data_IF_513695746410
#
_entry.id   IF_513695746410
#
_cell.length_a   1.000
_cell.length_b   1.000
_cell.length_c   1.000
_cell.angle_alpha   90.00
_cell.angle_beta   90.00
_cell.angle_gamma   90.00
#
_symmetry.space_group_name_H-M   'P 1'
#
loop_
_entity.id
_entity.type
_entity.pdbx_description
1 polymer ?
#
# COMPACT_ATOMS: atom_id res chain seq x y z
N UNK A 1 10.49 -15.96 8.64
CA UNK A 1 9.24 -16.12 8.01
C UNK A 1 9.34 -16.80 6.29
N UNK A 2 9.93 -15.98 5.64
CA UNK A 2 9.99 -16.46 3.94
C UNK A 2 10.58 -17.66 4.08
N UNK A 3 11.51 -17.92 4.45
CA UNK A 3 12.37 -19.01 4.66
C UNK A 3 11.21 -20.35 5.41
N UNK A 4 10.73 -20.26 6.45
CA UNK A 4 9.85 -21.13 7.21
C UNK A 4 8.55 -21.55 5.80
N UNK A 5 8.17 -20.51 5.48
CA UNK A 5 6.90 -20.61 4.48
C UNK A 5 7.56 -21.49 2.79
N UNK A 6 8.61 -21.49 2.84
CA UNK A 6 9.66 -22.09 1.65
C UNK A 6 9.91 -21.62 0.40
N UNK A 7 10.29 -20.01 0.95
CA UNK A 7 10.39 -19.01 -0.20
C UNK A 7 11.64 -18.36 0.14
N UNK A 8 12.17 -17.57 -1.07
CA UNK A 8 13.57 -16.70 -0.71
C UNK A 8 13.33 -15.62 -0.03
N UNK A 9 14.16 -14.49 0.06
CA UNK A 9 13.93 -13.00 0.47
C UNK A 9 15.25 -12.55 -0.13
N UNK A 10 15.40 -11.66 -0.83
CA UNK A 10 16.69 -11.05 -0.52
C UNK A 10 15.83 -9.42 0.24
N UNK A 11 16.95 -8.33 0.55
CA UNK A 11 16.69 -7.33 0.95
C UNK A 11 17.62 -6.01 0.01
N UNK A 12 16.32 -5.35 -0.02
CA UNK A 12 17.37 -4.22 -1.03
C UNK A 12 16.95 -2.73 -0.03
N UNK A 13 17.62 -2.36 0.58
CA UNK A 13 17.32 -1.10 1.43
C UNK A 13 17.58 -0.10 0.62
N UNK A 14 16.26 0.62 0.85
CA UNK A 14 16.56 2.18 0.31
C UNK A 14 15.09 3.05 0.62
N UNK A 15 15.61 4.60 0.61
CA UNK A 15 14.39 4.92 0.94
C UNK A 15 13.33 5.45 -0.20
N UNK A 16 11.80 5.29 0.16
CA UNK A 16 11.05 4.80 -0.99
C UNK A 16 10.66 6.40 -1.37
N UNK A 17 10.66 7.27 -0.30
CA UNK A 17 10.53 8.93 -0.86
C UNK A 17 11.52 9.37 -1.25
N UNK A 18 12.75 9.05 -1.94
CA UNK A 18 13.69 9.56 -3.15
C UNK A 18 13.73 8.56 -3.79
N UNK A 19 13.33 9.49 -4.89
CA UNK A 19 12.81 8.87 -6.12
C UNK A 19 14.94 8.17 -6.88
N UNK A 20 15.67 8.88 -6.48
CA UNK A 20 16.85 8.37 -7.23
C UNK A 20 17.26 6.86 -6.17
N UNK A 21 17.15 6.91 -5.18
CA UNK A 21 17.20 5.78 -4.25
C UNK A 21 16.15 4.90 -5.39
N UNK A 22 15.00 5.00 -5.50
CA UNK A 22 13.98 3.68 -5.61
C UNK A 22 14.53 3.22 -7.11
N UNK A 23 14.91 4.29 -7.52
CA UNK A 23 15.69 3.84 -9.40
C UNK A 23 16.85 3.23 -9.46
N UNK A 24 17.69 3.53 -8.74
CA UNK A 24 18.89 2.97 -8.60
C UNK A 24 18.26 1.36 -7.93
N UNK A 25 17.69 1.34 -6.68
CA UNK A 25 17.68 -0.23 -6.56
C UNK A 25 16.91 -0.99 -7.04
N UNK A 26 16.00 -0.66 -8.08
CA UNK A 26 14.85 -1.23 -8.95
C UNK A 26 16.15 -1.94 -9.92
N UNK A 27 16.81 -0.36 -10.77
CA UNK A 27 17.59 -0.77 -11.84
C UNK A 27 18.71 -1.91 -11.44
N UNK A 28 19.28 -2.48 -10.54
CA UNK A 28 20.79 -2.97 -9.82
C UNK A 28 20.24 -3.68 -9.72
N UNK A 29 18.76 -4.50 -9.39
CA UNK A 29 17.93 -5.44 -8.81
C UNK A 29 17.76 -6.05 -10.21
N UNK A 30 17.08 -5.25 -11.24
CA UNK A 30 16.89 -5.98 -12.83
C UNK A 30 18.27 -6.37 -13.05
N UNK A 31 19.29 -5.47 -13.21
CA UNK A 31 20.65 -6.19 -13.92
C UNK A 31 21.09 -7.47 -13.39
N UNK A 32 21.18 -7.42 -12.20
CA UNK A 32 21.14 -8.98 -11.63
C UNK A 32 20.43 -9.81 -12.01
N UNK A 33 19.21 -9.87 -12.53
CA UNK A 33 18.31 -10.75 -12.52
C UNK A 33 17.82 -10.34 -14.19
N UNK A 34 18.17 -10.46 -14.93
CA UNK A 34 18.13 -10.28 -16.44
C UNK A 34 16.61 -11.01 -17.18
N UNK A 35 16.78 -12.37 -16.56
CA UNK A 35 15.47 -13.71 -17.19
C UNK A 35 14.55 -13.19 -16.16
N UNK A 36 14.64 -12.22 -15.21
CA UNK A 36 13.19 -12.17 -14.47
C UNK A 36 12.58 -10.63 -14.56
N UNK A 37 11.81 -10.53 -13.83
CA UNK A 37 11.15 -9.38 -13.18
C UNK A 37 10.52 -8.89 -12.22
N UNK A 38 10.39 -7.80 -11.45
CA UNK A 38 9.09 -7.55 -10.47
C UNK A 38 7.61 -7.61 -11.02
N UNK A 39 7.20 -8.91 -10.61
CA UNK A 39 5.99 -9.30 -10.97
C UNK A 39 4.76 -9.07 -10.35
N UNK A 40 5.12 -8.89 -8.82
CA UNK A 40 4.24 -8.51 -7.70
C UNK A 40 4.90 -7.23 -7.11
N UNK A 41 3.91 -6.10 -6.97
CA UNK A 41 4.45 -4.71 -6.01
C UNK A 41 3.43 -4.99 -5.44
N UNK A 42 3.93 -4.62 -4.12
CA UNK A 42 3.04 -4.27 -2.96
C UNK A 42 3.35 -2.64 -2.43
N UNK A 43 2.63 -1.69 -2.51
CA UNK A 43 3.31 -0.02 -2.29
C UNK A 43 2.64 -0.38 -0.63
N UNK A 44 3.71 -1.02 0.71
CA UNK A 44 2.85 -0.82 1.82
C UNK A 44 3.91 0.39 2.56
N UNK A 45 4.69 0.64 2.22
CA UNK A 45 5.63 2.00 2.90
C UNK A 45 4.30 3.20 3.57
N UNK A 46 4.57 3.28 4.60
CA UNK A 46 3.66 4.71 4.97
C UNK A 46 4.07 5.08 6.29
N UNK A 47 3.93 6.26 6.69
CA UNK A 47 4.35 7.16 7.76
C UNK A 47 3.18 7.62 8.16
N UNK A 48 2.83 8.09 9.64
CA UNK A 48 1.75 9.23 10.13
C UNK A 48 2.58 9.91 11.07
N UNK A 49 1.93 11.67 10.61
CA UNK A 49 2.45 12.61 11.35
C UNK A 49 1.23 13.50 11.62
N UNK A 50 0.83 12.66 12.54
CA UNK A 50 -0.95 13.56 13.01
C UNK A 50 -0.62 14.78 14.10
N UNK A 51 -1.32 15.73 13.16
CA UNK A 51 -1.52 17.09 13.73
C UNK A 51 -2.92 17.62 12.96
N UNK A 52 -3.58 18.52 13.87
CA UNK A 52 -4.58 19.81 13.35
C UNK A 52 -3.86 20.65 12.63
N UNK A 53 -4.58 20.76 11.03
CA UNK A 53 -4.18 21.18 9.95
C UNK A 53 -3.59 22.61 10.57
N UNK A 54 -4.14 23.47 11.81
CA UNK A 54 -3.23 24.75 11.91
C UNK A 54 -1.83 24.59 12.85
N UNK A 55 -1.64 23.50 13.27
CA UNK A 55 -1.08 23.26 13.85
C UNK A 55 0.01 22.26 13.33
N UNK A 56 0.18 21.82 11.91
CA UNK A 56 0.69 20.77 10.99
C UNK A 56 1.87 21.27 10.80
N UNK A 57 3.04 21.02 11.05
CA UNK A 57 4.30 21.65 10.05
C UNK A 57 4.37 21.53 8.20
N UNK A 58 5.12 21.98 7.60
CA UNK A 58 5.66 21.49 5.80
C UNK A 58 5.72 20.56 6.11
N UNK A 59 6.93 20.21 6.84
CA UNK A 59 8.30 19.03 6.67
C UNK A 59 6.88 17.67 7.49
N UNK A 60 5.95 17.61 8.36
CA UNK A 60 5.25 16.72 8.41
C UNK A 60 4.43 16.32 7.25
N UNK A 61 3.41 17.54 6.87
CA UNK A 61 2.96 17.34 5.20
C UNK A 61 3.58 16.91 4.31
N UNK A 62 4.71 17.80 3.91
CA UNK A 62 5.54 17.11 2.61
C UNK A 62 6.14 15.43 3.27
N UNK A 63 6.78 14.99 4.17
CA UNK A 63 7.25 13.05 4.46
C UNK A 63 6.01 12.55 4.24
N UNK A 64 4.95 13.03 4.62
CA UNK A 64 3.83 12.05 4.73
C UNK A 64 3.32 11.93 3.15
N UNK A 65 3.27 12.71 2.51
CA UNK A 65 2.68 13.08 0.93
C UNK A 65 4.24 11.96 -0.08
N UNK A 66 5.18 12.56 0.10
CA UNK A 66 6.32 11.80 0.17
C UNK A 66 6.61 10.35 -0.29
N UNK A 67 6.45 9.69 1.51
CA UNK A 67 6.59 8.72 1.66
C UNK A 67 5.42 7.95 1.26
N UNK A 68 3.89 7.92 1.62
CA UNK A 68 2.68 7.39 1.07
C UNK A 68 2.20 7.63 -0.37
N UNK A 69 2.45 8.66 -0.96
CA UNK A 69 2.02 9.04 -2.35
C UNK A 69 3.07 8.73 -3.31
N UNK A 70 4.28 9.80 -3.04
CA UNK A 70 5.22 9.94 -4.28
C UNK A 70 6.36 8.56 -4.46
N UNK A 71 6.38 7.68 -3.45
CA UNK A 71 6.76 6.38 -3.21
C UNK A 71 6.32 5.43 -4.22
N UNK A 72 4.56 5.55 -4.08
CA UNK A 72 4.25 4.70 -5.22
C UNK A 72 4.30 4.98 -6.71
N UNK A 73 4.51 6.22 -7.38
CA UNK A 73 4.70 6.71 -8.45
C UNK A 73 6.03 6.14 -8.88
N UNK A 74 6.94 6.52 -8.07
CA UNK A 74 8.00 6.03 -8.15
C UNK A 74 8.58 4.85 -8.42
N UNK A 75 8.02 3.91 -7.59
CA UNK A 75 8.53 2.26 -7.92
C UNK A 75 7.10 1.76 -8.88
N UNK A 76 6.20 2.06 -9.08
CA UNK A 76 5.41 1.66 -9.57
C UNK A 76 5.62 1.92 -11.17
N UNK A 77 5.81 3.09 -11.69
CA UNK A 77 6.51 3.47 -13.12
C UNK A 77 7.48 2.59 -13.36
N UNK A 78 8.86 1.91 -12.96
CA UNK A 78 9.74 1.64 -12.88
C UNK A 78 9.05 -0.14 -13.03
N UNK A 79 8.72 -0.31 -12.24
CA UNK A 79 8.22 -1.99 -12.16
C UNK A 79 7.40 -2.33 -13.57
N UNK A 80 6.31 -1.44 -13.73
CA UNK A 80 5.52 -1.38 -15.01
C UNK A 80 5.89 -1.91 -16.14
N UNK A 81 6.81 -0.88 -16.73
CA UNK A 81 7.02 -1.47 -18.04
C UNK A 81 7.17 -2.84 -18.15
N UNK A 82 7.83 -3.73 -17.35
CA UNK A 82 8.54 -5.10 -17.77
C UNK A 82 6.90 -5.79 -17.34
N UNK A 83 6.11 -5.03 -16.22
CA UNK A 83 4.70 -6.19 -16.42
C UNK A 83 4.01 -5.65 -17.33
N UNK A 84 3.71 -4.87 -18.46
CA UNK A 84 3.44 -4.49 -19.33
C UNK A 84 3.78 -5.40 -20.91
N UNK A 85 5.24 -5.27 -20.97
CA UNK A 85 5.60 -6.43 -21.59
C UNK A 85 5.36 -8.00 -21.91
N UNK A 86 5.49 -8.20 -20.43
CA UNK A 86 5.57 -9.98 -19.75
C UNK A 86 4.06 -9.85 -20.07
N UNK A 87 2.86 -9.11 -20.15
CA UNK A 87 1.62 -9.05 -19.88
C UNK A 87 0.99 -9.88 -18.63
N UNK A 88 1.29 -10.17 -17.65
CA UNK A 88 1.26 -10.16 -16.03
C UNK A 88 1.85 -9.18 -14.80
N UNK A 89 0.68 -8.96 -14.33
CA UNK A 89 1.29 -8.40 -12.96
C UNK A 89 0.38 -7.81 -12.12
N UNK A 90 0.69 -7.62 -10.68
CA UNK A 90 -0.19 -7.79 -9.77
C UNK A 90 0.55 -6.59 -8.59
N UNK A 91 -0.31 -4.95 -8.71
CA UNK A 91 -0.09 -4.33 -7.88
C UNK A 91 -1.16 -3.87 -7.00
N UNK A 92 -0.98 -3.99 -5.48
CA UNK A 92 -1.34 -3.57 -4.33
C UNK A 92 -1.17 -2.43 -3.66
N UNK A 93 -2.01 -1.42 -3.51
CA UNK A 93 -1.64 -0.41 -2.67
C UNK A 93 -2.40 -0.55 -1.26
N UNK A 94 -0.98 -0.39 -0.21
CA UNK A 94 -2.12 -0.19 1.18
C UNK A 94 -2.50 1.32 1.30
N UNK A 95 -3.68 1.35 1.10
CA UNK A 95 -4.98 2.80 1.32
C UNK A 95 -4.75 2.53 3.26
N UNK A 96 -6.28 3.21 3.12
CA UNK A 96 -6.32 3.15 4.59
C UNK A 96 -7.83 3.92 5.20
N UNK A 97 -8.48 3.20 5.91
CA UNK A 97 -10.00 3.43 6.24
C UNK A 97 -9.88 5.13 6.58
N UNK A 98 -8.50 5.92 6.87
CA UNK A 98 -8.69 7.32 6.74
C UNK A 98 -8.81 7.52 5.19
N UNK A 99 -8.26 7.07 4.39
CA UNK A 99 -8.00 7.70 3.14
C UNK A 99 -9.60 7.63 2.52
N UNK A 100 -10.61 6.98 3.13
CA UNK A 100 -12.00 6.93 2.11
C UNK A 100 -12.70 7.67 3.20
N UNK A 101 -12.56 7.51 4.77
CA UNK A 101 -13.66 8.15 5.25
C UNK A 101 -13.32 9.54 5.97
N UNK A 102 -11.98 9.84 5.88
CA UNK A 102 -11.34 11.33 6.43
C UNK A 102 -11.40 10.63 7.77
N UNK A 103 -10.09 11.50 8.77
CA UNK A 103 -9.78 11.62 10.42
C UNK A 103 -9.37 12.96 11.08
N UNK A 104 -10.31 13.15 11.68
CA UNK A 104 -9.68 14.54 12.12
C UNK A 104 -7.66 14.57 13.10
N UNK A 105 -7.42 15.35 12.53
CA UNK A 105 -6.00 15.42 12.80
C UNK A 105 -4.95 14.68 12.16
N UNK A 106 -5.59 13.92 10.81
CA UNK A 106 -4.82 13.33 9.44
C UNK A 106 -5.08 13.81 8.41
N UNK A 107 -5.01 15.26 8.38
CA UNK A 107 -5.08 15.35 6.80
C UNK A 107 -4.34 15.53 5.93
N UNK A 108 -3.16 15.37 6.16
CA UNK A 108 -1.70 15.13 5.27
C UNK A 108 -1.82 13.57 4.90
N UNK A 109 -2.76 12.57 6.05
CA UNK A 109 -2.24 10.77 5.71
C UNK A 109 -3.27 10.71 5.29
N UNK A 110 -5.11 11.59 5.26
CA UNK A 110 -6.04 11.18 4.93
C UNK A 110 -5.75 11.71 2.97
N UNK A 111 -5.30 12.25 3.03
CA UNK A 111 -5.26 13.00 1.50
C UNK A 111 -4.01 11.98 0.72
N UNK A 112 -3.24 11.51 1.29
CA UNK A 112 -1.90 10.72 0.94
C UNK A 112 -2.94 9.37 0.71
N UNK A 113 -3.49 8.86 1.52
CA UNK A 113 -4.07 7.44 0.97
C UNK A 113 -5.52 7.73 0.24
N UNK A 114 -6.31 8.79 0.20
CA UNK A 114 -7.18 9.13 -0.72
C UNK A 114 -6.78 9.24 -2.64
N UNK A 115 -5.90 10.37 -2.63
CA UNK A 115 -5.16 10.04 -3.95
C UNK A 115 -4.72 8.87 -4.02
N UNK A 116 -4.20 8.04 -3.42
CA UNK A 116 -4.05 6.08 -3.76
C UNK A 116 -5.02 5.90 -4.11
N UNK A 117 -6.15 5.77 -3.44
CA UNK A 117 -7.31 5.51 -4.03
C UNK A 117 -7.68 5.86 -5.70
N UNK A 118 -7.47 7.27 -5.57
CA UNK A 118 -7.80 7.28 -6.94
C UNK A 118 -6.93 6.57 -8.35
N UNK A 119 -5.43 6.91 -7.70
CA UNK A 119 -4.36 6.61 -8.66
C UNK A 119 -4.58 5.14 -8.87
N UNK A 120 -5.01 4.34 -8.11
CA UNK A 120 -5.34 3.04 -8.64
C UNK A 120 -6.09 2.73 -9.22
N UNK A 121 -7.42 3.39 -8.76
CA UNK A 121 -8.64 2.89 -10.25
C UNK A 121 -8.06 3.48 -11.85
N UNK A 122 -7.43 4.42 -11.75
CA UNK A 122 -6.99 5.31 -12.87
C UNK A 122 -5.79 4.44 -13.52
N UNK A 123 -5.29 4.06 -12.83
CA UNK A 123 -4.00 2.82 -13.44
C UNK A 123 -4.29 1.37 -13.42
N UNK A 124 -5.80 0.91 -13.01
CA UNK A 124 -6.52 0.33 -13.33
C UNK A 124 -6.91 -0.02 -14.62
N UNK A 125 -7.46 0.92 -15.00
CA UNK A 125 -7.91 1.18 -16.22
C UNK A 125 -6.96 0.97 -17.66
N UNK A 126 -5.28 2.05 -17.31
CA UNK A 126 -4.84 1.76 -18.23
C UNK A 126 -4.06 0.62 -18.64
N UNK A 127 -3.56 -0.22 -17.51
CA UNK A 127 -2.88 -1.61 -17.66
C UNK A 127 -3.83 -2.58 -17.74
N UNK A 128 -5.12 -2.91 -18.03
CA UNK A 128 -6.22 -4.18 -17.33
C UNK A 128 -6.19 -5.13 -19.30
N UNK A 129 -5.78 -3.94 -20.03
CA UNK A 129 -5.66 -5.06 -21.62
C UNK A 129 -4.24 -5.27 -21.44
N UNK A 130 -3.41 -5.38 -20.33
CA UNK A 130 -2.35 -6.11 -20.41
C UNK A 130 -1.88 -7.16 -19.44
N UNK A 131 -3.27 -7.63 -18.67
CA UNK A 131 -3.16 -8.82 -17.93
C UNK A 131 -2.56 -8.15 -16.69
N UNK A 132 -2.43 -6.70 -16.40
CA UNK A 132 -1.91 -6.39 -15.01
C UNK A 132 -3.31 -5.64 -14.36
N UNK A 133 -3.64 -6.33 -12.86
CA UNK A 133 -4.63 -5.77 -12.26
C UNK A 133 -4.04 -4.62 -10.85
N UNK A 134 -4.36 -3.69 -10.66
CA UNK A 134 -4.15 -2.37 -9.49
C UNK A 134 -5.12 -2.71 -8.83
N UNK A 135 -5.10 -3.26 -7.75
CA UNK A 135 -6.09 -2.90 -6.48
C UNK A 135 -5.64 -2.05 -5.47
N UNK A 136 -6.57 -1.86 -4.08
CA UNK A 136 -6.14 -1.40 -2.85
C UNK A 136 -6.61 -2.15 -1.62
N UNK A 137 -6.06 -2.02 -0.93
CA UNK A 137 -6.34 -2.84 0.52
C UNK A 137 -6.31 -1.98 1.68
N UNK A 138 -7.53 -1.39 2.09
CA UNK A 138 -8.07 -0.56 2.95
C UNK A 138 -8.05 -0.58 4.36
N UNK A 139 -6.73 -0.67 5.13
CA UNK A 139 -7.06 -1.27 6.39
C UNK A 139 -7.63 -0.47 7.44
N UNK A 140 -8.63 -0.93 8.26
CA UNK A 140 -8.92 -0.04 9.65
C UNK A 140 -8.17 -0.16 10.83
N UNK A 141 -8.39 -0.53 12.03
CA UNK A 141 -7.31 -0.39 12.90
C UNK A 141 -7.03 -1.96 13.28
N UNK A 142 -5.64 -1.73 12.91
CA UNK A 142 -4.71 -3.05 12.82
C UNK A 142 -3.64 -3.38 14.12
N UNK A 143 -3.26 -4.18 14.61
CA UNK A 143 -2.39 -4.37 16.00
C UNK A 143 -1.06 -4.30 15.10
N UNK A 144 -0.53 -3.36 15.28
CA UNK A 144 1.02 -3.10 14.80
C UNK A 144 1.27 -1.66 15.77
N UNK A 145 3.25 -1.78 15.36
CA UNK A 145 3.65 -1.00 15.99
C UNK A 145 3.51 0.96 15.87
N UNK A 146 2.63 1.03 14.97
CA UNK A 146 1.75 1.93 14.16
C UNK A 146 0.32 2.31 15.49
N UNK A 147 -0.14 1.29 16.00
CA UNK A 147 -1.38 1.47 16.80
C UNK A 147 -1.21 1.46 18.32
N UNK A 148 0.48 0.69 18.60
CA UNK A 148 0.57 0.36 19.93
C UNK A 148 -0.21 1.36 20.92
N UNK A 149 0.30 2.89 20.86
CA UNK A 149 -0.11 4.06 21.88
C UNK A 149 -1.60 4.31 21.66
N UNK A 150 -2.50 3.64 20.69
CA UNK A 150 -4.07 3.79 20.41
C UNK A 150 -4.59 3.15 21.67
N UNK A 151 -5.96 4.25 22.11
CA UNK A 151 -6.14 3.40 23.64
C UNK A 151 -7.56 2.53 23.18
N UNK A 152 -6.44 1.07 22.83
CA UNK A 152 -7.50 -0.06 22.15
C UNK A 152 -8.67 -0.65 22.51
N UNK A 153 -9.00 -0.30 24.38
CA UNK A 153 -9.68 -0.90 24.86
C UNK A 153 -11.20 0.47 24.75
N UNK A 154 -10.95 1.76 24.07
CA UNK A 154 -12.26 2.60 23.37
C UNK A 154 -12.46 2.58 22.04
N UNK A 155 -10.89 1.75 21.14
CA UNK A 155 -11.15 2.00 20.13
C UNK A 155 -12.07 0.66 19.20
N UNK A 156 -11.70 -0.38 20.07
CA UNK A 156 -12.60 -1.63 19.71
C UNK A 156 -14.03 -1.55 20.00
N UNK A 157 -15.15 -0.81 20.58
CA UNK A 157 -16.00 -0.69 20.80
C UNK A 157 -17.09 0.13 19.65
N UNK A 158 -16.01 0.67 18.98
CA UNK A 158 -16.65 1.08 17.55
C UNK A 158 -16.26 0.17 16.22
N UNK A 159 -15.82 -1.02 16.45
CA UNK A 159 -15.73 -1.47 15.60
C UNK A 159 -16.26 -3.11 15.78
N UNK A 160 -17.57 -3.31 14.70
CA UNK A 160 -18.57 -4.04 15.07
C UNK A 160 -17.85 -5.46 15.13
N UNK A 161 -16.95 -5.80 14.53
CA UNK A 161 -16.16 -7.45 15.35
C UNK A 161 -15.68 -7.16 16.97
N UNK A 162 -15.70 -6.24 17.33
CA UNK A 162 -15.26 -5.90 18.71
C UNK A 162 -13.38 -6.42 19.24
N UNK A 163 -13.16 -5.48 18.41
CA UNK A 163 -12.02 -6.00 18.26
C UNK A 163 -10.27 -5.53 17.07
N UNK A 164 -9.41 -5.22 17.35
CA UNK A 164 -8.56 -4.96 16.23
C UNK A 164 -8.11 -6.01 15.26
N UNK A 165 -8.16 -5.48 14.08
CA UNK A 165 -7.48 -6.41 12.78
C UNK A 165 -6.03 -6.90 13.09
N UNK A 166 -5.38 -8.46 13.10
CA UNK A 166 -4.70 -8.62 12.90
C UNK A 166 -3.45 -8.33 11.44
N UNK A 167 -2.50 -8.06 10.91
CA UNK A 167 -1.10 -7.86 10.06
C UNK A 167 -2.07 -8.92 9.35
N UNK A 168 -1.94 -10.03 9.97
CA UNK A 168 -2.15 -12.00 8.53
C UNK A 168 -3.20 -11.63 7.93
N UNK A 169 -4.72 -10.86 9.04
CA UNK A 169 -5.48 -10.55 8.15
C UNK A 169 -5.71 -9.54 7.08
N UNK A 170 -5.20 -8.93 6.69
CA UNK A 170 -4.18 -7.72 5.67
C UNK A 170 -4.03 -8.14 5.11
N UNK A 171 -2.84 -9.40 5.24
CA UNK A 171 -2.01 -9.97 4.60
C UNK A 171 -2.86 -10.89 4.01
N UNK A 172 -3.50 -11.54 4.06
CA UNK A 172 -4.11 -13.01 3.62
C UNK A 172 -5.15 -11.85 2.62
N UNK A 173 -6.01 -10.73 2.91
CA UNK A 173 -6.35 -10.36 1.64
C UNK A 173 -5.62 -9.77 0.28
N UNK A 174 -3.90 -9.32 0.89
CA UNK A 174 -3.27 -9.02 -0.13
C UNK A 174 -2.79 -10.07 -1.13
N UNK A 175 -2.56 -11.73 -0.43
CA UNK A 175 -2.07 -12.72 -1.10
C UNK A 175 -3.16 -12.97 -1.78
N UNK A 176 -4.64 -12.65 -2.02
CA UNK A 176 -6.11 -13.11 -2.59
C UNK A 176 -5.59 -11.98 -3.50
N UNK A 177 -5.53 -10.73 -3.74
CA UNK A 177 -5.57 -10.09 -4.82
C UNK A 177 -4.38 -10.26 -5.39
N UNK A 178 -2.74 -10.72 -5.33
CA UNK A 178 -2.01 -11.16 -6.15
C UNK A 178 -2.32 -12.49 -6.86
N UNK A 179 -3.25 -13.52 -6.75
CA UNK A 179 -3.24 -14.52 -7.02
C UNK A 179 -4.17 -14.56 -8.25
N UNK A 180 -4.09 -15.81 -8.81
CA UNK A 180 -4.39 -16.15 -10.38
C UNK A 180 -6.12 -15.89 -10.26
N UNK A 181 -6.67 -15.87 -8.64
CA UNK A 181 -8.08 -16.52 -8.47
C UNK A 181 -8.74 -15.11 -8.52
N UNK A 182 -7.48 -13.84 -8.54
CA UNK A 182 -8.22 -12.03 -8.40
C UNK A 182 -8.08 -11.88 -10.15
N UNK A 183 -7.73 -12.71 -10.70
CA UNK A 183 -7.36 -11.83 -12.33
C UNK A 183 -8.39 -10.89 -12.55
N UNK A 184 -9.58 -11.02 -12.90
CA UNK A 184 -10.78 -10.24 -13.17
C UNK A 184 -11.01 -9.21 -12.26
N UNK A 185 -10.34 -8.88 -10.47
CA UNK A 185 -10.61 -8.10 -10.23
C UNK A 185 -9.44 -7.29 -10.08
N UNK A 186 -9.88 -5.92 -10.50
CA UNK A 186 -9.18 -4.54 -10.52
C UNK A 186 -9.56 -2.90 -10.91
N UNK A 187 -9.01 -2.13 -10.39
CA UNK A 187 -9.53 -0.85 -9.82
C UNK A 187 -10.17 -1.19 -8.10
N UNK A 188 -10.27 -1.76 -7.15
CA UNK A 188 -11.14 -2.03 -6.38
C UNK A 188 -10.43 -1.72 -5.35
N UNK A 189 -10.98 -1.56 -3.82
CA UNK A 189 -10.65 -0.81 -2.88
C UNK A 189 -11.13 -1.71 -1.74
N UNK A 190 -10.28 -3.24 -0.86
CA UNK A 190 -11.41 -3.79 -0.54
C UNK A 190 -11.07 -3.41 0.82
N UNK A 191 -11.70 -3.25 1.99
CA UNK A 191 -12.16 -2.65 3.01
C UNK A 191 -11.44 -4.25 4.38
N UNK A 192 -10.51 -3.66 5.11
CA UNK A 192 -10.33 -4.79 5.91
C UNK A 192 -10.05 -4.52 7.39
N UNK A 193 -11.22 -3.53 8.03
CA UNK A 193 -11.74 -3.18 9.12
C UNK A 193 -12.94 -3.58 10.02
N UNK A 194 -13.08 -4.69 9.85
CA UNK A 194 -14.19 -5.20 11.10
C UNK A 194 -15.21 -4.78 10.78
N UNK A 195 -15.52 -3.71 9.88
CA UNK A 195 -17.44 -3.62 9.67
C UNK A 195 -17.02 -1.87 10.49
N UNK A 196 -16.18 -1.42 10.42
CA UNK A 196 -15.96 0.23 11.13
C UNK A 196 -16.35 0.70 10.35
N UNK A 197 -16.31 0.79 9.18
CA UNK A 197 -16.89 1.53 8.05
C UNK A 197 -17.44 0.98 7.11
N UNK A 198 -18.50 0.74 6.06
CA UNK A 198 -19.21 0.41 5.10
C UNK A 198 -20.08 1.06 4.41
#
# INVERSE_FOLDING_TARGET
LAEEAGGQAELMPFDVSVQAEVEAAVDNWQDAHKEDYIAVLVNNAGIRRDNLMIFMQDDDWNNVLNTNLNSFFFLTRRVLKNMLSKRWGRIVNMASLSGIKGLPGQTNYSAAKAALIGATKALAQEVAARKVTVNAVAPGFIATDMTKELPEEELKKMIPVGRFGKPEEVASAVGFLVSDEAAYITGEVISVNGGLYT
#
